data_IF_998440908038
#
_entry.id   IF_998440908038
#
_cell.length_a   1.000
_cell.length_b   1.000
_cell.length_c   1.000
_cell.angle_alpha   90.00
_cell.angle_beta   90.00
_cell.angle_gamma   90.00
#
_symmetry.space_group_name_H-M   'P 1'
#
loop_
_entity.id
_entity.type
_entity.pdbx_description
1 polymer ?
#
# COMPACT_ATOMS: atom_id res chain seq x y z
N UNK A 1 -10.46 5.70 15.20
CA UNK A 1 -10.70 4.21 14.69
C UNK A 1 -9.82 3.81 13.80
N UNK A 2 -9.58 3.00 13.42
CA UNK A 2 -8.51 1.88 12.88
C UNK A 2 -9.49 1.34 12.37
N UNK A 3 -10.38 1.25 10.91
CA UNK A 3 -11.80 0.94 10.27
C UNK A 3 -11.24 -0.86 10.81
N UNK A 4 -12.42 -1.45 11.26
CA UNK A 4 -11.80 -2.68 11.32
C UNK A 4 -11.87 -3.89 10.45
N UNK A 5 -11.35 -3.44 9.40
CA UNK A 5 -11.18 -4.25 8.22
C UNK A 5 -10.00 -4.67 8.11
N UNK A 6 -8.39 -3.93 8.28
CA UNK A 6 -7.36 -3.75 7.90
C UNK A 6 -6.71 -4.97 9.06
N UNK A 7 -6.88 -6.20 8.78
CA UNK A 7 -6.02 -6.97 9.43
C UNK A 7 -4.47 -7.83 9.03
N UNK A 8 -3.33 -7.91 9.84
CA UNK A 8 -2.08 -8.17 9.34
C UNK A 8 -1.77 -8.57 8.27
N UNK A 9 -3.03 -9.72 8.14
CA UNK A 9 -2.86 -10.96 6.53
C UNK A 9 -3.08 -9.76 4.96
N UNK A 10 -4.23 -8.71 5.27
CA UNK A 10 -5.19 -7.26 4.37
C UNK A 10 -3.79 -7.06 4.22
N UNK A 11 -3.10 -6.67 5.24
CA UNK A 11 -1.66 -5.14 5.22
C UNK A 11 -0.51 -6.00 4.39
N UNK A 12 -0.07 -7.18 4.52
CA UNK A 12 0.54 -8.20 3.81
C UNK A 12 0.39 -8.16 2.34
N UNK A 13 -1.01 -8.87 2.60
CA UNK A 13 -1.42 -8.91 1.15
C UNK A 13 -1.07 -7.92 0.07
N UNK A 14 -1.70 -6.79 0.84
CA UNK A 14 -1.29 -5.46 -0.19
C UNK A 14 0.01 -4.53 -0.10
N UNK A 15 0.93 -5.29 0.69
CA UNK A 15 2.02 -4.44 0.42
C UNK A 15 2.53 -5.81 -0.67
N UNK A 16 2.74 -7.18 -1.05
CA UNK A 16 2.89 -7.79 -1.80
C UNK A 16 2.44 -7.31 -3.49
N UNK A 17 0.95 -6.91 -3.24
CA UNK A 17 0.46 -6.33 -4.28
C UNK A 17 0.88 -5.34 -4.83
N UNK A 18 1.42 -4.14 -4.17
CA UNK A 18 2.17 -2.84 -4.29
C UNK A 18 3.38 -3.29 -4.97
N UNK A 19 3.69 -3.88 -3.93
CA UNK A 19 5.65 -4.32 -5.01
C UNK A 19 5.37 -5.01 -5.87
N UNK A 20 4.29 -6.32 -6.19
CA UNK A 20 4.62 -6.82 -7.67
C UNK A 20 4.36 -5.81 -8.94
N UNK A 21 3.11 -4.83 -8.73
CA UNK A 21 2.86 -4.07 -9.37
C UNK A 21 3.36 -2.70 -9.54
N UNK A 22 4.51 -2.31 -8.83
CA UNK A 22 5.31 -0.93 -9.08
C UNK A 22 6.29 -1.12 -9.68
N UNK A 23 6.05 -0.39 -11.16
CA UNK A 23 7.36 -0.97 -12.12
C UNK A 23 7.95 -2.16 -12.43
N UNK A 24 6.98 -3.33 -12.34
CA UNK A 24 7.10 -4.23 -12.76
C UNK A 24 7.45 -5.01 -11.55
N UNK A 25 7.71 -4.79 -10.45
CA UNK A 25 8.48 -5.40 -9.25
C UNK A 25 9.70 -4.60 -8.78
N UNK A 26 9.98 -3.42 -8.88
CA UNK A 26 10.93 -2.58 -8.65
C UNK A 26 10.85 -1.68 -8.00
N UNK A 27 10.80 -1.40 -6.50
CA UNK A 27 10.75 -0.27 -5.36
C UNK A 27 11.98 0.08 -5.41
N UNK A 28 11.69 1.41 -5.24
CA UNK A 28 12.77 2.44 -4.91
C UNK A 28 13.79 2.38 -3.66
N UNK A 29 14.44 2.92 -3.58
CA UNK A 29 15.54 2.56 -2.05
C UNK A 29 14.62 2.71 -0.99
N UNK A 30 14.22 4.62 -1.42
CA UNK A 30 13.33 4.47 0.06
C UNK A 30 12.49 5.72 -0.53
N UNK A 31 11.41 5.87 0.43
CA UNK A 31 10.69 6.35 0.28
C UNK A 31 8.75 6.52 0.01
N UNK A 32 8.11 6.53 -0.74
CA UNK A 32 6.88 6.43 -0.20
C UNK A 32 5.89 6.04 -1.46
N UNK A 33 5.15 4.55 -2.17
CA UNK A 33 4.53 4.45 -2.68
C UNK A 33 2.91 4.73 -2.65
N UNK A 34 2.11 4.81 -3.61
CA UNK A 34 0.87 4.85 -3.69
C UNK A 34 0.19 3.84 -4.57
N UNK A 35 -0.34 2.75 -4.36
CA UNK A 35 -1.16 1.89 -5.25
C UNK A 35 -2.79 2.12 -4.22
N UNK A 36 -3.31 1.60 -5.19
CA UNK A 36 -4.73 0.70 -5.04
C UNK A 36 -4.77 -0.75 -4.23
N UNK A 37 -5.35 -1.05 -3.78
CA UNK A 37 -6.12 -1.99 -3.26
C UNK A 37 -7.04 -2.35 -2.60
N UNK A 38 -7.60 -3.73 -2.84
CA UNK A 38 -9.45 -3.73 -2.78
C UNK A 38 -9.94 -2.55 -2.92
N UNK A 39 -9.93 -1.89 -3.91
CA UNK A 39 -10.67 -0.62 -4.14
C UNK A 39 -10.16 0.94 -3.20
N UNK A 40 -9.07 0.44 -1.86
CA UNK A 40 -9.00 1.72 -1.01
C UNK A 40 -7.36 1.90 -1.75
N UNK A 41 -7.12 3.14 -1.81
CA UNK A 41 -5.95 4.08 -2.01
C UNK A 41 -5.26 3.49 -0.38
N UNK A 42 -3.83 3.09 -0.99
CA UNK A 42 -3.15 2.84 -0.30
C UNK A 42 -1.23 3.85 -0.07
N UNK A 43 -1.13 3.95 0.96
CA UNK A 43 0.54 4.56 0.77
C UNK A 43 1.63 3.51 1.66
N UNK A 44 2.30 2.91 0.98
CA UNK A 44 3.58 2.18 1.40
C UNK A 44 4.55 2.94 1.47
N UNK A 45 5.58 3.14 2.96
CA UNK A 45 6.85 3.82 3.04
C UNK A 45 7.58 2.16 2.77
N UNK A 46 8.66 2.62 1.59
CA UNK A 46 10.08 2.06 1.14
C UNK A 46 11.14 2.41 2.40
N UNK A 47 12.06 1.14 2.35
CA UNK A 47 13.16 1.65 3.13
C UNK A 47 13.89 0.10 2.68
N UNK A 48 14.93 0.52 1.94
CA UNK A 48 15.97 -0.18 1.67
C UNK A 48 15.24 -1.10 0.22
N UNK A 49 14.25 -0.57 -0.41
CA UNK A 49 13.84 -1.75 -1.50
C UNK A 49 12.64 -2.73 -1.20
N UNK A 50 12.68 -2.49 0.46
CA UNK A 50 11.74 -3.13 1.11
C UNK A 50 10.06 -2.42 1.55
N UNK A 51 9.12 -2.51 1.13
CA UNK A 51 7.88 -2.28 2.38
C UNK A 51 8.20 -2.48 3.76
N UNK A 52 8.68 -1.50 4.44
CA UNK A 52 8.38 -1.47 6.06
C UNK A 52 6.58 -1.29 6.75
N UNK A 53 6.30 -0.43 5.68
CA UNK A 53 4.70 0.17 6.11
C UNK A 53 4.26 0.23 5.64
N UNK A 54 2.10 -0.35 5.67
CA UNK A 54 1.54 0.35 4.38
C UNK A 54 0.27 0.76 5.73
N UNK A 55 -0.48 1.92 5.01
CA UNK A 55 -1.72 2.40 5.60
C UNK A 55 -2.79 3.09 4.33
N UNK A 56 -4.29 3.01 4.90
CA UNK A 56 -4.97 3.50 3.87
C UNK A 56 -4.66 4.65 4.07
N UNK A 57 -4.25 5.38 2.54
CA UNK A 57 -4.54 7.12 2.47
C UNK A 57 -6.25 7.80 2.82
N UNK A 58 -6.07 8.25 4.41
CA UNK A 58 -7.53 8.31 4.64
C UNK A 58 -7.72 10.33 4.11
N UNK A 59 -6.74 10.68 3.44
CA UNK A 59 -6.60 12.00 2.27
C UNK A 59 -7.50 11.80 1.53
N UNK A 60 -7.05 10.93 0.57
CA UNK A 60 -7.45 10.18 -0.67
C UNK A 60 -7.74 9.36 -1.07
N UNK A 61 -9.32 8.83 -1.12
CA UNK A 61 -9.84 7.66 -1.94
C UNK A 61 -9.86 7.53 -2.93
N UNK A 62 -9.95 6.98 -4.08
CA UNK A 62 -10.54 6.65 -5.33
C UNK A 62 -11.98 6.85 -4.86
N UNK A 63 -12.52 7.64 -5.61
CA UNK A 63 -14.76 7.63 -5.47
C UNK A 63 -14.57 6.26 -6.25
N UNK A 64 -15.79 5.97 -5.40
CA UNK A 64 -16.51 4.93 -5.94
C UNK A 64 -17.25 5.33 -7.59
N UNK A 65 -17.18 5.22 -8.20
CA UNK A 65 -18.21 5.20 -10.06
C UNK A 65 -19.11 4.44 -9.88
#
# INVERSE_FOLDING_TARGET
MVSKDWTTEKVIAAANHLASNHNGGKLPEKGTITGTYDGVRVIAQVNHGEIVSIYPDAKKQPSKK
#
